data_IF_850017413434
#
_entry.id   IF_850017413434
#
_cell.length_a   1.000
_cell.length_b   1.000
_cell.length_c   1.000
_cell.angle_alpha   90.00
_cell.angle_beta   90.00
_cell.angle_gamma   90.00
#
_symmetry.space_group_name_H-M   'P 1'
#
loop_
_entity.id
_entity.type
_entity.pdbx_description
1 polymer ?
#
# COMPACT_ATOMS: atom_id res chain seq x y z
N UNK A 1 0.90 -30.37 27.47
CA UNK A 1 -0.24 -30.67 25.55
C UNK A 1 0.81 -32.02 24.60
N UNK A 2 -0.30 -32.87 24.49
CA UNK A 2 0.34 -33.87 23.85
C UNK A 2 0.31 -32.86 21.96
N UNK A 3 0.82 -33.25 21.37
CA UNK A 3 1.27 -33.12 19.79
C UNK A 3 0.02 -32.92 19.30
N UNK A 4 -0.84 -34.28 19.94
CA UNK A 4 -2.27 -34.45 18.75
C UNK A 4 -3.28 -33.32 19.21
N UNK A 5 -2.95 -33.05 20.28
CA UNK A 5 -3.98 -31.97 20.94
C UNK A 5 -3.47 -29.96 20.76
N UNK A 6 -2.73 -30.18 20.28
CA UNK A 6 -1.74 -29.33 19.76
C UNK A 6 -1.88 -29.39 18.50
N UNK A 7 -2.01 -29.89 17.82
CA UNK A 7 -2.13 -29.77 16.46
C UNK A 7 -3.64 -29.76 16.09
N UNK A 8 -4.68 -30.00 16.37
CA UNK A 8 -6.02 -29.89 16.58
C UNK A 8 -6.13 -28.57 17.10
N UNK A 9 -5.46 -27.71 18.06
CA UNK A 9 -6.01 -26.50 18.46
C UNK A 9 -5.45 -25.39 17.24
N UNK A 10 -4.11 -25.72 16.52
CA UNK A 10 -3.56 -25.27 15.78
C UNK A 10 -4.54 -25.31 14.18
N UNK A 11 -4.92 -26.13 13.97
CA UNK A 11 -5.86 -26.61 12.52
C UNK A 11 -4.64 -27.77 12.06
N UNK A 12 -3.87 -27.82 12.43
CA UNK A 12 -2.53 -28.07 11.76
C UNK A 12 -2.41 -30.02 11.34
N UNK A 13 -1.70 -30.64 10.87
CA UNK A 13 -1.70 -31.99 10.86
C UNK A 13 -0.64 -32.36 11.84
N UNK A 14 -0.85 -33.16 12.95
CA UNK A 14 0.18 -34.06 13.82
C UNK A 14 1.59 -34.38 13.06
N UNK A 15 1.72 -34.76 11.92
CA UNK A 15 3.07 -34.69 11.62
C UNK A 15 3.78 -33.72 11.25
N UNK A 16 3.02 -32.59 10.46
CA UNK A 16 3.48 -31.12 11.01
C UNK A 16 4.36 -30.76 12.52
N UNK A 17 3.42 -31.24 13.38
CA UNK A 17 4.23 -30.57 14.26
C UNK A 17 4.93 -31.74 15.16
N UNK A 18 5.25 -32.72 14.92
CA UNK A 18 5.90 -33.50 15.01
C UNK A 18 7.63 -33.30 13.55
N UNK A 19 6.98 -32.79 13.29
CA UNK A 19 8.11 -32.17 11.86
C UNK A 19 9.02 -30.80 12.61
N UNK A 20 8.33 -29.93 13.45
CA UNK A 20 8.56 -28.88 14.19
C UNK A 20 9.77 -29.14 15.19
N UNK A 21 9.40 -30.00 15.98
CA UNK A 21 9.65 -30.59 17.21
C UNK A 21 10.92 -31.43 17.01
N UNK A 22 11.20 -31.82 15.96
CA UNK A 22 12.39 -32.82 14.98
C UNK A 22 13.20 -31.74 14.68
N UNK A 23 13.09 -30.78 13.85
CA UNK A 23 13.73 -29.88 13.34
C UNK A 23 13.64 -27.87 13.80
N UNK A 24 13.79 -27.69 15.01
CA UNK A 24 13.55 -26.39 15.72
C UNK A 24 14.12 -24.89 14.78
N UNK A 25 15.35 -25.49 13.89
CA UNK A 25 15.91 -24.16 13.12
C UNK A 25 15.03 -23.99 12.04
N UNK A 26 13.83 -24.50 11.53
CA UNK A 26 12.83 -24.93 10.41
C UNK A 26 12.31 -23.31 10.26
N UNK A 27 12.72 -22.81 9.49
CA UNK A 27 11.71 -21.75 9.20
C UNK A 27 10.22 -21.99 8.19
N UNK A 28 9.26 -21.27 9.45
CA UNK A 28 7.80 -21.72 9.30
C UNK A 28 7.41 -20.42 8.16
N UNK A 29 6.26 -21.29 7.41
CA UNK A 29 5.49 -20.07 6.15
C UNK A 29 5.04 -19.02 7.51
N UNK A 30 4.97 -17.40 6.83
CA UNK A 30 4.05 -16.38 7.40
C UNK A 30 2.60 -17.17 7.83
N UNK A 31 2.10 -17.47 7.27
CA UNK A 31 0.41 -18.16 7.82
C UNK A 31 0.65 -18.94 9.08
N UNK A 32 1.93 -19.97 9.08
CA UNK A 32 1.84 -20.83 10.08
C UNK A 32 2.20 -19.97 11.20
N UNK A 33 3.22 -19.05 11.15
CA UNK A 33 3.71 -18.55 12.09
C UNK A 33 2.89 -17.39 13.36
N UNK A 34 1.64 -17.12 11.76
CA UNK A 34 0.65 -16.63 12.45
C UNK A 34 -0.34 -16.86 13.30
N UNK A 35 -0.64 -18.49 12.90
CA UNK A 35 -1.52 -19.49 13.66
C UNK A 35 -0.86 -19.47 15.07
N UNK A 36 0.27 -19.77 15.07
CA UNK A 36 1.19 -19.69 16.70
C UNK A 36 1.38 -18.49 17.65
N UNK A 37 1.41 -17.62 16.51
CA UNK A 37 1.54 -16.34 17.50
C UNK A 37 0.33 -15.82 18.17
N UNK A 38 -1.04 -16.55 17.31
CA UNK A 38 -2.41 -16.01 17.94
C UNK A 38 -2.34 -16.98 18.61
N UNK A 39 -1.79 -18.51 18.95
CA UNK A 39 -2.04 -19.49 20.14
C UNK A 39 -1.15 -19.32 20.88
N UNK A 40 -0.25 -18.59 21.38
CA UNK A 40 0.37 -17.86 22.77
C UNK A 40 -0.28 -16.63 22.93
N UNK A 41 -0.59 -16.11 22.18
CA UNK A 41 -1.12 -14.74 22.35
C UNK A 41 -2.60 -15.03 23.64
N UNK A 42 -3.68 -16.14 23.10
CA UNK A 42 -4.23 -16.86 23.78
C UNK A 42 -4.21 -17.58 24.71
N UNK A 43 -2.92 -17.97 24.77
CA UNK A 43 -2.64 -19.08 25.76
C UNK A 43 -2.77 -18.06 27.38
N UNK A 44 -2.49 -19.33 28.53
CA UNK A 44 -2.61 -18.18 29.75
C UNK A 44 -1.63 -17.96 30.10
N UNK A 45 -1.79 -16.85 31.36
CA UNK A 45 -0.44 -15.91 31.38
C UNK A 45 0.59 -16.81 32.07
N UNK A 46 0.46 -18.00 32.96
CA UNK A 46 1.21 -18.95 33.13
C UNK A 46 2.44 -19.72 31.87
N UNK A 47 1.78 -20.12 30.83
CA UNK A 47 2.36 -20.12 29.83
C UNK A 47 3.19 -19.26 29.16
N UNK A 48 2.55 -18.22 29.07
CA UNK A 48 3.40 -17.06 28.15
C UNK A 48 4.26 -16.61 29.03
N UNK A 49 4.45 -16.80 30.60
CA UNK A 49 5.48 -16.61 31.18
C UNK A 49 6.86 -17.43 31.45
N UNK A 50 6.02 -19.00 31.21
CA UNK A 50 7.21 -19.81 30.86
C UNK A 50 7.72 -19.83 29.57
N UNK A 51 7.10 -19.67 28.06
CA UNK A 51 7.25 -19.11 27.36
C UNK A 51 8.72 -18.70 27.23
N UNK A 52 8.06 -17.03 27.78
CA UNK A 52 9.18 -16.36 27.92
C UNK A 52 10.80 -16.52 28.89
N UNK A 53 10.27 -17.22 29.99
CA UNK A 53 11.77 -17.51 30.84
C UNK A 53 12.64 -18.54 30.22
N UNK A 54 12.02 -19.47 28.76
CA UNK A 54 12.52 -20.16 28.06
C UNK A 54 13.48 -19.85 26.94
N UNK A 55 13.12 -18.80 26.54
CA UNK A 55 13.44 -17.49 25.71
C UNK A 55 14.60 -16.92 26.24
N UNK A 56 14.46 -16.63 27.53
CA UNK A 56 15.70 -15.83 28.37
C UNK A 56 17.21 -16.74 28.43
N UNK A 57 16.57 -18.27 28.70
CA UNK A 57 17.57 -19.10 28.84
C UNK A 57 18.29 -19.33 28.33
N UNK A 58 17.35 -19.55 26.48
CA UNK A 58 18.07 -19.73 25.46
C UNK A 58 19.38 -18.70 24.55
N UNK A 59 18.64 -17.48 25.15
CA UNK A 59 19.72 -16.07 24.56
C UNK A 59 20.54 -15.68 25.97
N UNK A 60 20.67 -16.54 27.06
CA UNK A 60 21.92 -16.78 28.15
C UNK A 60 22.43 -17.80 27.60
N UNK A 61 22.42 -19.01 27.23
CA UNK A 61 23.42 -20.07 26.64
C UNK A 61 23.95 -19.50 25.34
N UNK A 62 23.56 -18.57 24.21
CA UNK A 62 23.86 -18.44 23.50
C UNK A 62 25.30 -16.70 23.69
N UNK A 63 24.92 -16.41 24.71
CA UNK A 63 26.07 -14.87 25.28
C UNK A 63 27.32 -15.64 26.07
N UNK A 64 28.30 -15.63 25.50
CA UNK A 64 29.54 -15.66 25.81
C UNK A 64 29.99 -14.95 27.29
N UNK A 65 29.87 -15.60 28.01
CA UNK A 65 30.62 -14.63 29.48
C UNK A 65 31.74 -13.87 29.40
N UNK A 66 31.56 -12.48 30.12
CA UNK A 66 32.51 -11.53 30.07
C UNK A 66 34.00 -11.98 31.19
N UNK A 67 35.04 -11.45 30.78
CA UNK A 67 35.95 -11.32 31.71
C UNK A 67 36.16 -9.73 31.84
N UNK A 68 36.66 -9.19 32.95
CA UNK A 68 37.08 -8.16 33.31
C UNK A 68 37.20 -6.90 32.44
N UNK A 69 36.91 -5.54 32.06
CA UNK A 69 37.67 -4.82 31.99
C UNK A 69 36.86 -3.38 32.65
N UNK A 70 37.17 -2.77 33.88
CA UNK A 70 36.91 -1.96 34.34
C UNK A 70 37.50 -0.78 33.71
N UNK A 71 36.74 0.21 33.50
CA UNK A 71 37.38 1.95 33.48
C UNK A 71 37.96 2.14 32.18
N UNK A 72 37.21 2.12 30.84
CA UNK A 72 37.55 3.58 30.37
C UNK A 72 36.26 4.52 30.16
N UNK A 73 35.56 5.31 30.19
CA UNK A 73 34.70 6.65 30.02
C UNK A 73 35.05 6.41 28.36
N UNK A 74 34.59 6.29 27.43
CA UNK A 74 34.94 6.54 26.35
C UNK A 74 33.31 6.64 25.64
N UNK A 75 32.76 7.79 25.62
CA UNK A 75 31.43 7.92 25.00
C UNK A 75 31.27 7.34 23.91
N UNK A 76 30.34 6.56 24.25
CA UNK A 76 29.11 5.39 23.19
C UNK A 76 28.51 6.09 22.99
N UNK A 77 28.57 6.66 21.70
CA UNK A 77 26.67 6.86 20.91
C UNK A 77 26.85 5.42 20.39
N UNK A 78 26.29 5.03 21.35
CA UNK A 78 26.26 3.29 21.08
C UNK A 78 24.99 2.88 20.22
N UNK A 79 25.15 2.26 18.77
CA UNK A 79 24.18 1.58 17.95
C UNK A 79 23.00 1.07 18.81
N UNK A 80 21.53 1.71 18.75
CA UNK A 80 20.44 1.01 19.77
C UNK A 80 20.96 -0.39 19.35
N UNK A 81 20.04 -1.26 20.30
CA UNK A 81 19.87 -2.59 20.33
C UNK A 81 18.65 -2.73 18.76
N UNK A 82 18.52 -4.48 18.89
CA UNK A 82 18.53 -4.30 17.23
C UNK A 82 16.70 -4.05 17.76
N UNK A 83 16.17 -4.50 18.71
CA UNK A 83 14.64 -4.06 19.10
C UNK A 83 14.44 -2.69 19.04
N UNK A 84 15.28 -1.84 19.94
CA UNK A 84 15.34 -0.15 19.80
C UNK A 84 15.18 0.22 18.50
N UNK A 85 15.93 -0.40 17.67
CA UNK A 85 16.17 -0.26 16.24
C UNK A 85 14.93 -0.04 15.84
N UNK A 86 14.39 -1.35 15.72
CA UNK A 86 12.94 -1.37 15.46
C UNK A 86 11.52 -0.50 15.61
N UNK A 87 11.18 -0.34 16.88
CA UNK A 87 10.82 0.55 17.41
C UNK A 87 10.90 1.95 16.68
N UNK A 88 12.21 2.46 16.91
CA UNK A 88 12.70 3.47 16.70
C UNK A 88 12.08 3.76 15.28
N UNK A 89 12.39 2.91 13.84
CA UNK A 89 11.93 3.12 12.73
C UNK A 89 10.26 3.03 12.81
N UNK A 90 9.60 2.18 13.40
CA UNK A 90 8.18 1.81 13.80
C UNK A 90 7.27 3.18 14.19
N UNK A 91 8.27 3.77 15.03
CA UNK A 91 7.91 5.36 15.74
C UNK A 91 7.77 6.23 14.57
N UNK A 92 8.99 6.48 13.65
CA UNK A 92 9.20 7.42 12.80
C UNK A 92 8.08 7.25 11.71
N UNK A 93 7.94 5.89 11.45
CA UNK A 93 6.91 5.44 10.32
C UNK A 93 5.64 5.90 10.90
N UNK A 94 4.93 6.05 12.19
CA UNK A 94 4.20 6.14 12.55
C UNK A 94 3.95 7.96 12.28
N UNK A 95 4.75 8.75 12.50
CA UNK A 95 4.76 9.73 12.60
C UNK A 95 4.39 10.63 11.44
N UNK A 96 5.17 9.80 10.39
CA UNK A 96 5.80 10.62 8.86
C UNK A 96 4.16 10.52 8.41
N UNK A 97 3.50 9.28 8.70
CA UNK A 97 2.11 8.66 7.75
C UNK A 97 1.11 9.59 8.58
N UNK A 98 1.56 10.10 10.28
CA UNK A 98 0.00 10.70 10.69
C UNK A 98 0.43 12.55 9.89
N UNK A 99 1.47 12.97 9.66
CA UNK A 99 1.97 14.02 9.19
C UNK A 99 0.78 13.65 7.63
N UNK A 100 1.52 13.32 6.84
CA UNK A 100 1.02 12.88 5.68
C UNK A 100 -0.86 12.67 5.89
N UNK A 101 -1.07 12.25 6.47
CA UNK A 101 -2.84 12.09 6.83
C UNK A 101 -3.20 13.39 7.24
N UNK A 102 -3.12 13.91 8.02
CA UNK A 102 -3.30 15.93 8.24
C UNK A 102 -2.70 16.78 7.40
N UNK A 103 -1.48 16.95 6.81
CA UNK A 103 -1.46 17.42 5.36
C UNK A 103 -2.05 17.30 4.26
N UNK A 104 -2.59 16.31 3.74
CA UNK A 104 -4.06 16.24 2.75
C UNK A 104 -3.12 16.58 1.44
N UNK A 105 -4.27 17.49 1.19
CA UNK A 105 -4.27 18.13 -0.22
C UNK A 105 -3.31 19.04 -0.40
N UNK A 106 -2.61 19.53 0.98
CA UNK A 106 -1.95 20.56 0.98
C UNK A 106 -0.36 20.02 0.47
N UNK A 107 0.09 18.39 0.85
CA UNK A 107 1.44 17.67 0.69
C UNK A 107 1.25 17.28 -0.65
N UNK A 108 -0.65 17.33 -1.45
CA UNK A 108 -0.26 16.91 -2.67
C UNK A 108 -0.08 18.33 -3.76
N UNK A 109 -0.25 19.43 -3.41
CA UNK A 109 -0.07 20.40 -3.83
C UNK A 109 1.25 21.03 -4.02
N UNK A 110 2.07 20.76 -3.42
CA UNK A 110 3.40 21.26 -3.11
C UNK A 110 4.10 19.80 -3.93
N UNK A 111 3.75 18.74 -3.76
CA UNK A 111 4.52 17.50 -4.59
C UNK A 111 4.06 17.65 -6.14
N UNK A 112 3.00 18.44 -6.42
CA UNK A 112 2.64 18.80 -8.19
C UNK A 112 3.57 19.52 -8.12
N UNK A 113 4.04 20.94 -7.56
CA UNK A 113 5.15 21.80 -8.00
C UNK A 113 5.83 21.20 -8.55
N UNK A 114 6.88 20.33 -8.11
CA UNK A 114 7.72 19.59 -8.70
C UNK A 114 7.69 19.23 -9.99
N UNK A 115 6.42 18.71 -10.67
CA UNK A 115 6.21 18.56 -12.35
C UNK A 115 6.47 19.79 -13.01
N UNK A 116 6.52 19.28 -14.52
CA UNK A 116 6.74 20.12 -15.50
C UNK A 116 4.92 21.11 -15.15
N UNK A 117 4.65 22.21 -15.13
CA UNK A 117 3.39 22.92 -15.44
C UNK A 117 2.51 22.19 -16.27
N UNK A 118 3.00 21.87 -17.36
CA UNK A 118 2.09 21.51 -18.72
C UNK A 118 1.64 20.30 -18.41
N UNK A 119 1.98 19.81 -17.35
CA UNK A 119 1.58 18.23 -16.75
C UNK A 119 0.29 18.50 -16.11
N UNK A 120 0.14 19.79 -15.40
CA UNK A 120 -0.61 20.41 -14.29
C UNK A 120 -2.23 20.18 -14.45
N UNK A 121 -3.12 19.36 -14.25
CA UNK A 121 -4.42 19.95 -14.20
C UNK A 121 -5.48 20.96 -13.62
N UNK A 122 -5.21 21.62 -14.56
CA UNK A 122 -5.43 23.29 -14.13
C UNK A 122 -5.68 23.68 -12.69
N UNK A 123 -6.22 23.95 -12.30
CA UNK A 123 -6.81 24.34 -10.65
C UNK A 123 -6.18 23.43 -9.75
N UNK A 124 -6.50 22.12 -9.85
CA UNK A 124 -6.97 20.57 -9.56
C UNK A 124 -5.32 19.77 -9.02
N UNK A 125 -4.80 20.06 -7.55
CA UNK A 125 -3.69 19.23 -7.52
C UNK A 125 -3.62 17.78 -8.14
N UNK A 126 -3.64 17.81 -9.04
CA UNK A 126 -3.40 16.63 -10.20
C UNK A 126 -2.32 16.66 -11.49
N UNK A 127 -1.91 15.89 -11.56
CA UNK A 127 -0.96 15.60 -13.20
C UNK A 127 -2.21 14.51 -14.45
N UNK A 128 -1.72 15.10 -15.25
CA UNK A 128 -2.25 14.43 -16.52
C UNK A 128 -1.37 14.55 -17.69
N UNK A 129 -1.34 14.02 -18.70
CA UNK A 129 -1.16 14.26 -19.91
C UNK A 129 -1.93 14.51 -20.41
N UNK A 130 -2.37 15.67 -22.14
CA UNK A 130 -3.26 15.68 -22.89
C UNK A 130 -4.04 14.73 -23.01
N UNK A 131 -3.20 12.93 -23.65
CA UNK A 131 -3.67 12.32 -24.40
C UNK A 131 -4.93 11.79 -23.34
N UNK A 132 -4.88 12.05 -22.00
CA UNK A 132 -5.38 11.23 -21.17
C UNK A 132 -6.76 12.09 -20.44
N UNK A 133 -6.64 13.49 -21.06
CA UNK A 133 -7.60 13.88 -20.94
C UNK A 133 -8.91 14.34 -22.32
N UNK A 134 -9.97 14.50 -22.13
CA UNK A 134 -10.88 14.67 -23.48
C UNK A 134 -10.82 15.99 -23.70
N UNK A 135 -10.64 16.78 -24.88
CA UNK A 135 -10.48 17.97 -25.02
C UNK A 135 -12.29 19.16 -24.71
N UNK A 136 -13.21 18.67 -23.90
CA UNK A 136 -14.47 19.18 -23.47
C UNK A 136 -14.77 17.55 -22.79
N UNK A 137 -15.89 17.86 -22.04
CA UNK A 137 -17.07 17.15 -21.76
C UNK A 137 -17.66 16.44 -22.47
N UNK A 138 -17.28 14.78 -22.22
CA UNK A 138 -17.75 13.53 -23.18
C UNK A 138 -19.00 13.24 -22.20
N UNK A 139 -20.25 13.54 -23.09
CA UNK A 139 -21.41 12.44 -22.43
C UNK A 139 -21.47 11.32 -21.99
N UNK A 140 -21.55 10.64 -20.88
CA UNK A 140 -21.36 9.10 -20.66
C UNK A 140 -21.87 8.13 -21.39
N UNK A 141 -22.94 8.27 -22.29
CA UNK A 141 -23.09 7.42 -23.36
C UNK A 141 -22.61 7.36 -24.23
N UNK A 142 -21.51 8.10 -24.57
CA UNK A 142 -20.55 8.19 -25.64
C UNK A 142 -19.08 7.56 -24.98
N UNK A 143 -19.12 7.01 -23.74
CA UNK A 143 -18.23 6.17 -22.99
C UNK A 143 -18.31 4.47 -23.41
N UNK A 144 -17.53 4.11 -24.24
CA UNK A 144 -17.56 3.16 -23.99
C UNK A 144 -16.57 1.82 -23.54
N UNK A 145 -16.71 1.14 -22.46
CA UNK A 145 -15.97 0.53 -21.72
C UNK A 145 -15.83 -0.64 -22.64
N UNK A 146 -14.21 -0.93 -22.43
CA UNK A 146 -13.39 -2.14 -22.93
C UNK A 146 -13.18 -3.10 -21.56
N UNK A 147 -13.09 -4.20 -21.84
CA UNK A 147 -12.62 -4.91 -20.52
C UNK A 147 -11.46 -5.95 -21.15
N UNK A 148 -10.16 -5.71 -20.80
CA UNK A 148 -9.22 -6.84 -20.83
C UNK A 148 -8.94 -7.62 -20.11
N UNK A 149 -9.07 -8.87 -19.90
CA UNK A 149 -9.05 -10.60 -19.57
C UNK A 149 -7.41 -10.83 -19.05
N UNK A 150 -6.77 -10.17 -19.40
CA UNK A 150 -5.21 -9.81 -19.26
C UNK A 150 -4.62 -8.34 -19.54
N UNK A 151 -4.72 -7.75 -18.95
CA UNK A 151 -4.19 -6.54 -18.17
C UNK A 151 -2.98 -6.63 -18.71
N UNK A 152 -1.82 -5.78 -18.79
CA UNK A 152 -0.74 -5.42 -18.74
C UNK A 152 0.06 -5.20 -17.82
N UNK A 153 0.82 -6.00 -17.43
CA UNK A 153 1.59 -6.14 -15.90
C UNK A 153 1.89 -4.71 -15.67
N UNK A 154 1.55 -4.33 -14.19
CA UNK A 154 2.11 -3.16 -13.52
C UNK A 154 3.41 -3.32 -13.48
N UNK A 155 4.10 -1.84 -14.17
CA UNK A 155 5.23 -1.41 -14.65
C UNK A 155 6.22 -1.17 -12.55
N UNK A 156 5.28 -1.23 -12.06
CA UNK A 156 5.83 -0.74 -10.61
C UNK A 156 4.76 -0.92 -9.72
N UNK A 157 5.29 -1.47 -8.51
CA UNK A 157 4.00 -2.26 -7.46
C UNK A 157 4.10 -1.98 -6.01
N UNK A 158 5.56 -1.25 -5.56
CA UNK A 158 5.32 -1.03 -4.34
C UNK A 158 6.48 -1.90 -3.57
N UNK A 159 7.52 -2.67 -4.51
CA UNK A 159 8.44 -4.09 -4.03
C UNK A 159 9.82 -3.44 -4.61
N UNK A 160 9.94 -2.26 -5.01
CA UNK A 160 10.97 -1.69 -5.81
C UNK A 160 11.82 -1.35 -4.82
N UNK A 161 13.37 -1.29 -4.53
CA UNK A 161 14.03 -0.96 -3.73
C UNK A 161 14.07 0.34 -3.28
N UNK A 162 13.71 1.27 -4.28
CA UNK A 162 13.29 2.42 -4.19
C UNK A 162 12.04 3.13 -3.19
N UNK A 163 11.43 2.10 -2.72
CA UNK A 163 10.30 2.02 -1.87
C UNK A 163 10.68 1.30 -0.64
N UNK A 164 11.79 1.18 -0.45
CA UNK A 164 12.33 0.21 0.78
C UNK A 164 12.25 1.77 1.68
N UNK A 165 13.01 3.25 1.84
CA UNK A 165 12.95 3.88 2.98
C UNK A 165 11.58 4.04 3.38
N UNK A 166 10.79 3.68 2.79
CA UNK A 166 9.09 4.06 2.71
C UNK A 166 8.43 3.02 3.95
N UNK A 167 9.15 1.67 4.14
CA UNK A 167 8.74 1.03 4.50
C UNK A 167 9.13 0.53 6.00
N UNK A 168 8.77 0.43 7.06
CA UNK A 168 9.53 0.40 8.40
C UNK A 168 9.58 -0.88 8.75
N UNK A 169 11.12 -1.10 9.46
CA UNK A 169 11.60 -2.72 10.50
C UNK A 169 10.18 -3.16 10.70
N UNK A 170 10.09 -4.25 10.39
CA UNK A 170 9.34 -5.71 11.08
C UNK A 170 9.60 -6.18 12.66
N UNK A 171 11.27 -6.54 12.20
CA UNK A 171 12.06 -7.41 13.25
C UNK A 171 13.07 -6.58 12.82
N UNK A 172 14.63 -7.14 14.02
CA UNK A 172 16.05 -6.65 13.59
C UNK A 172 16.38 -7.35 12.11
N UNK A 173 17.11 -5.99 11.24
CA UNK A 173 17.07 -6.12 10.07
C UNK A 173 16.42 -6.37 9.00
N UNK A 174 15.01 -6.35 9.26
CA UNK A 174 13.67 -7.05 8.17
C UNK A 174 13.14 -6.04 8.21
N UNK A 175 12.80 -5.48 7.00
CA UNK A 175 11.57 -4.43 6.78
C UNK A 175 10.51 -5.31 6.35
N UNK A 176 9.48 -4.74 6.31
CA UNK A 176 8.12 -4.70 5.75
C UNK A 176 8.26 -5.07 3.95
N UNK A 177 8.00 -5.88 3.31
CA UNK A 177 8.33 -6.31 2.04
C UNK A 177 6.79 -5.30 1.27
N UNK A 178 5.65 -4.62 2.03
CA UNK A 178 4.74 -3.77 1.38
C UNK A 178 4.21 -2.88 2.08
N UNK A 179 3.83 -1.83 1.98
CA UNK A 179 3.42 -1.01 2.62
C UNK A 179 1.89 -1.10 3.29
N UNK A 180 1.32 -1.84 2.70
CA UNK A 180 -0.45 -2.54 2.82
C UNK A 180 -0.11 -3.12 4.17
N UNK A 181 0.90 -4.36 4.40
CA UNK A 181 1.55 -4.93 5.09
C UNK A 181 1.78 -4.09 6.44
N UNK A 182 2.64 -3.39 6.74
CA UNK A 182 2.87 -1.95 7.69
C UNK A 182 1.90 -1.90 8.09
N UNK A 183 0.92 -1.00 7.61
CA UNK A 183 -0.74 -0.33 7.29
C UNK A 183 -1.23 -1.32 8.55
N UNK A 184 -1.49 -3.01 7.93
CA UNK A 184 -2.13 -3.65 8.63
C UNK A 184 -1.32 -4.07 9.86
N UNK A 185 -0.22 -4.29 9.86
CA UNK A 185 0.46 -4.31 11.81
C UNK A 185 0.34 -3.31 12.24
N UNK A 186 0.74 -2.05 11.67
CA UNK A 186 1.23 -1.02 12.72
C UNK A 186 -0.20 -0.25 13.15
N UNK A 187 -1.20 -0.13 12.21
CA UNK A 187 -1.84 1.15 12.27
C UNK A 187 -3.24 0.84 11.54
N UNK A 188 -4.21 -0.82 11.75
CA UNK A 188 -5.15 -1.24 11.01
C UNK A 188 -6.25 -0.02 11.04
N UNK A 189 -6.91 0.30 9.74
CA UNK A 189 -7.98 0.73 9.79
C UNK A 189 -9.52 -0.19 10.03
N UNK A 190 -10.21 0.84 10.69
CA UNK A 190 -11.29 -0.51 10.83
C UNK A 190 -12.02 -1.45 9.41
N UNK A 191 -11.87 -0.75 8.10
CA UNK A 191 -12.00 -1.37 6.89
C UNK A 191 -10.86 -1.53 6.23
N UNK A 192 -9.89 -2.69 6.71
CA UNK A 192 -9.01 -2.42 5.79
C UNK A 192 -8.78 -3.69 4.61
N UNK A 193 -9.48 -4.46 3.51
CA UNK A 193 -9.49 -5.20 3.28
C UNK A 193 -9.17 -5.54 1.70
N UNK A 194 -8.61 -6.03 1.17
CA UNK A 194 -7.89 -6.24 -0.22
C UNK A 194 -8.89 -6.99 -1.25
N UNK A 195 -9.88 -6.04 -1.70
CA UNK A 195 -11.38 -5.97 -2.70
C UNK A 195 -10.88 -5.97 -3.83
N UNK A 196 -11.62 -7.02 -4.81
CA UNK A 196 -11.24 -6.29 -6.07
C UNK A 196 -11.58 -4.75 -6.71
N UNK A 197 -10.62 -4.47 -7.50
CA UNK A 197 -10.66 -3.63 -8.40
C UNK A 197 -10.38 -3.27 -9.49
N UNK A 198 -10.99 -2.17 -10.38
CA UNK A 198 -10.77 -2.12 -12.04
C UNK A 198 -9.23 -0.90 -12.21
N UNK A 199 -8.38 -1.93 -13.20
CA UNK A 199 -7.42 -0.38 -13.02
C UNK A 199 -7.40 0.15 -14.62
N UNK A 200 -7.75 1.07 -14.83
CA UNK A 200 -7.71 1.94 -15.83
C UNK A 200 -6.18 1.71 -16.63
N UNK A 201 -6.07 0.95 -17.75
CA UNK A 201 -4.73 1.28 -18.45
C UNK A 201 -4.80 1.30 -19.72
N UNK A 202 -5.98 1.66 -20.33
CA UNK A 202 -5.87 3.02 -21.87
C UNK A 202 -6.91 3.60 -21.69
N UNK A 203 -6.76 4.54 -22.84
CA UNK A 203 -7.83 5.91 -22.58
C UNK A 203 -7.86 6.17 -24.41
N UNK A 204 -8.44 6.23 -24.89
CA UNK A 204 -8.83 7.03 -26.23
C UNK A 204 -9.78 7.32 -26.49
N UNK A 205 -9.62 8.91 -26.72
CA UNK A 205 -10.45 10.05 -26.52
C UNK A 205 -10.30 10.85 -28.39
N UNK A 206 -11.54 10.79 -28.70
CA UNK A 206 -12.63 11.29 -30.30
C UNK A 206 -13.02 12.40 -29.68
N UNK A 207 -13.97 12.95 -31.16
CA UNK A 207 -14.11 13.95 -31.16
C UNK A 207 -15.69 13.58 -30.14
N UNK A 208 -16.02 13.70 -28.69
CA UNK A 208 -17.29 14.09 -27.98
C UNK A 208 -17.30 13.02 -27.42
N UNK A 209 -16.19 11.58 -28.07
CA UNK A 209 -16.45 10.10 -27.52
C UNK A 209 -14.95 9.76 -27.08
N UNK A 210 -15.43 8.63 -26.40
CA UNK A 210 -14.61 8.21 -25.77
C UNK A 210 -14.41 6.32 -25.57
N UNK A 211 -13.04 6.04 -25.30
CA UNK A 211 -13.19 4.17 -24.54
C UNK A 211 -11.92 4.35 -23.59
N UNK A 212 -12.13 3.48 -22.94
CA UNK A 212 -11.52 3.44 -21.61
C UNK A 212 -11.65 2.03 -21.44
N UNK A 213 -10.04 1.36 -21.51
CA UNK A 213 -10.03 -0.06 -21.15
C UNK A 213 -9.45 -0.75 -19.78
N UNK A 214 -9.79 -1.32 -18.75
CA UNK A 214 -10.04 -1.68 -18.03
C UNK A 214 -9.62 -3.44 -17.65
N UNK A 215 -8.62 -3.52 -16.55
CA UNK A 215 -8.40 -4.72 -16.24
C UNK A 215 -8.10 -5.39 -14.84
N UNK A 216 -8.18 -6.62 -14.53
CA UNK A 216 -8.29 -6.62 -12.75
C UNK A 216 -7.15 -6.32 -12.29
N UNK A 217 -7.71 -5.31 -10.72
CA UNK A 217 -6.61 -5.46 -10.32
C UNK A 217 -7.38 -5.76 -8.65
N UNK A 218 -6.67 -5.75 -8.12
CA UNK A 218 -6.65 -5.14 -6.53
C UNK A 218 -6.99 -3.82 -5.91
N UNK A 219 -7.49 -3.58 -4.75
CA UNK A 219 -7.38 -2.17 -4.01
C UNK A 219 -5.94 -2.13 -3.27
N UNK A 220 -5.20 -3.32 -2.94
CA UNK A 220 -4.23 -3.14 -2.48
C UNK A 220 -3.02 -2.63 -3.20
N UNK A 221 -2.85 -3.52 -4.67
CA UNK A 221 -2.29 -2.85 -5.64
C UNK A 221 -2.04 -1.25 -6.05
N UNK A 222 -3.47 -0.80 -5.54
CA UNK A 222 -3.49 1.03 -5.69
C UNK A 222 -2.40 1.32 -4.28
N UNK A 223 -2.72 0.36 -3.65
CA UNK A 223 -2.08 1.18 -2.08
C UNK A 223 -1.15 1.21 -1.93
N UNK A 224 -0.01 0.06 -2.59
CA UNK A 224 1.05 -0.43 -2.16
C UNK A 224 2.11 0.29 -3.38
N UNK A 225 1.76 1.57 -4.07
CA UNK A 225 1.98 1.87 -5.15
C UNK A 225 1.53 3.35 -4.36
N UNK A 226 0.25 3.55 -4.37
CA UNK A 226 0.12 5.01 -3.59
C UNK A 226 0.57 5.88 -2.42
N UNK A 227 0.53 4.95 -1.41
CA UNK A 227 0.92 5.65 -0.27
C UNK A 227 2.37 5.43 -0.20
N UNK A 228 3.31 4.91 -0.51
CA UNK A 228 4.93 4.71 -0.43
C UNK A 228 5.02 6.32 -1.22
N UNK A 229 4.28 6.83 -2.11
CA UNK A 229 4.36 7.84 -3.02
C UNK A 229 3.99 8.89 -2.21
N UNK A 230 2.85 8.92 -1.31
CA UNK A 230 2.79 10.00 -0.32
C UNK A 230 3.46 9.73 0.83
N UNK A 231 4.01 8.64 1.40
CA UNK A 231 4.96 8.70 2.49
C UNK A 231 6.40 9.20 2.32
N UNK A 232 7.17 8.97 1.63
CA UNK A 232 8.55 9.49 0.67
C UNK A 232 8.16 11.31 0.75
N UNK A 233 6.95 11.67 0.18
CA UNK A 233 6.72 12.89 -0.13
C UNK A 233 6.40 13.46 1.35
N UNK A 234 5.91 12.95 2.04
CA UNK A 234 5.93 13.71 3.56
C UNK A 234 7.04 13.46 4.26
N UNK A 235 8.18 12.29 4.52
CA UNK A 235 8.89 12.26 4.68
C UNK A 235 10.30 13.30 4.47
N UNK A 236 10.21 13.54 3.14
CA UNK A 236 11.01 14.42 2.58
C UNK A 236 10.66 16.25 3.04
N UNK A 237 9.35 16.40 2.98
CA UNK A 237 8.82 17.86 3.44
C UNK A 237 8.91 17.48 4.91
N UNK A 238 8.74 16.85 5.91
CA UNK A 238 9.15 17.09 7.19
C UNK A 238 10.79 16.88 7.73
N UNK A 239 11.96 16.75 6.49
CA UNK A 239 12.88 17.00 6.20
C UNK A 239 13.15 18.60 6.12
N UNK A 240 12.80 19.01 5.26
CA UNK A 240 12.62 20.44 4.30
C UNK A 240 13.69 20.13 2.96
N UNK A 241 12.99 19.01 2.82
CA UNK A 241 14.36 18.78 1.35
C UNK A 241 12.87 17.66 0.19
N UNK A 242 11.50 18.54 0.30
CA UNK A 242 10.69 18.13 -0.98
C UNK A 242 11.54 18.20 -2.37
N UNK A 243 12.22 17.62 -2.84
CA UNK A 243 12.83 17.84 -4.39
C UNK A 243 13.13 16.56 -4.38
N UNK A 244 13.20 16.31 -6.40
CA UNK A 244 13.46 15.36 -7.04
C UNK A 244 14.77 14.42 -6.30
N UNK A 245 15.78 14.90 -5.74
CA UNK A 245 16.63 14.12 -5.20
C UNK A 245 16.56 13.03 -3.52
N UNK A 246 15.48 13.34 -3.24
CA UNK A 246 14.77 12.73 -2.14
C UNK A 246 13.45 12.04 -2.53
N UNK A 247 13.10 11.84 -3.95
CA UNK A 247 12.11 11.30 -4.13
C UNK A 247 12.28 10.04 -5.26
N UNK A 248 13.18 9.35 -4.60
CA UNK A 248 13.65 8.08 -6.05
C UNK A 248 12.57 7.01 -6.45
N UNK A 249 11.46 6.50 -5.25
CA UNK A 249 10.21 6.20 -5.56
C UNK A 249 9.37 6.80 -6.92
N UNK A 250 8.98 7.86 -6.37
CA UNK A 250 8.59 9.24 -7.62
C UNK A 250 8.78 9.58 -8.70
N UNK A 251 10.57 9.07 -8.40
CA UNK A 251 11.57 9.10 -9.56
C UNK A 251 11.21 7.97 -11.08
N UNK A 252 10.53 7.11 -10.12
CA UNK A 252 10.02 5.65 -11.08
C UNK A 252 8.93 6.08 -11.89
N UNK A 253 7.80 7.16 -10.91
CA UNK A 253 6.80 6.95 -11.65
C UNK A 253 6.81 8.56 -12.61
N UNK A 254 7.83 9.04 -12.92
CA UNK A 254 8.17 9.96 -13.33
C UNK A 254 7.22 10.56 -15.17
N UNK A 255 7.10 9.19 -15.68
CA UNK A 255 5.99 9.45 -16.64
C UNK A 255 5.01 8.04 -16.54
N UNK A 256 3.80 8.66 -15.42
CA UNK A 256 2.85 7.79 -15.03
C UNK A 256 1.75 7.25 -16.31
N UNK A 257 2.04 7.92 -17.71
CA UNK A 257 0.99 7.96 -18.36
C UNK A 257 1.46 7.44 -19.57
N UNK A 258 3.00 7.23 -19.87
CA UNK A 258 3.45 6.24 -20.80
C UNK A 258 2.84 4.89 -21.05
N UNK A 259 2.32 4.56 -22.12
CA UNK A 259 1.90 3.39 -22.93
C UNK A 259 2.53 2.27 -22.35
N UNK A 260 1.97 1.43 -21.62
CA UNK A 260 2.61 -0.34 -21.80
C UNK A 260 2.61 -0.57 -23.55
N UNK A 261 3.34 0.20 -24.01
CA UNK A 261 3.87 -0.44 -25.61
C UNK A 261 4.38 -2.31 -24.89
N UNK A 262 3.71 -2.97 -24.98
CA UNK A 262 4.02 -4.31 -25.58
C UNK A 262 4.37 -4.36 -26.94
N UNK A 263 5.69 -4.72 -26.77
CA UNK A 263 6.82 -5.46 -27.89
C UNK A 263 5.70 -6.17 -28.35
N UNK A 264 4.80 -5.76 -29.27
CA UNK A 264 4.52 -6.58 -30.20
C UNK A 264 5.59 -6.60 -31.22
N UNK A 265 6.15 -7.42 -31.29
CA UNK A 265 6.97 -8.19 -32.34
C UNK A 265 6.73 -7.87 -33.92
N UNK A 266 6.83 -7.24 -34.50
CA UNK A 266 6.03 -6.76 -35.98
C UNK A 266 5.86 -8.29 -36.69
N UNK A 267 5.39 -8.41 -37.14
CA UNK A 267 4.16 -9.86 -37.49
C UNK A 267 5.39 -10.16 -38.53
N UNK A 268 5.12 -11.48 -38.17
CA UNK A 268 5.55 -12.40 -39.50
C UNK A 268 4.17 -12.72 -40.29
N UNK A 269 4.53 -12.14 -41.59
CA UNK A 269 3.39 -12.33 -43.00
C UNK A 269 3.47 -13.71 -43.04
N UNK A 270 2.46 -14.05 -42.61
CA UNK A 270 1.33 -14.99 -43.09
C UNK A 270 0.66 -14.93 -43.94
N UNK A 271 1.06 -15.51 -45.43
CA UNK A 271 0.62 -15.24 -47.09
C UNK A 271 -0.97 -15.75 -46.86
N UNK A 272 -2.13 -15.13 -46.91
CA UNK A 272 -3.81 -15.27 -47.54
C UNK A 272 -3.65 -16.73 -47.84
N UNK A 273 -4.50 -17.48 -47.48
CA UNK A 273 -5.40 -18.67 -48.70
C UNK A 273 -6.99 -18.57 -47.40
N UNK A 274 -7.90 -19.01 -48.65
CA UNK A 274 -9.60 -17.87 -48.54
C UNK A 274 -10.38 -19.16 -47.73
N UNK A 275 -11.80 -19.26 -47.38
CA UNK A 275 -12.11 -19.39 -46.37
C UNK A 275 -12.79 -21.00 -46.74
N UNK A 276 -13.12 -21.52 -45.60
CA UNK A 276 -14.20 -22.79 -45.07
C UNK A 276 -15.07 -22.35 -43.99
N UNK A 277 -16.10 -22.43 -45.07
CA UNK A 277 -17.53 -22.41 -44.31
C UNK A 277 -17.76 -23.32 -43.24
N UNK A 278 -18.40 -23.07 -41.98
CA UNK A 278 -18.87 -24.21 -40.89
C UNK A 278 -19.05 -23.48 -39.67
N UNK A 279 -20.59 -23.01 -39.93
CA UNK A 279 -21.69 -22.74 -38.67
C UNK A 279 -20.93 -23.37 -37.08
N UNK A 280 -21.30 -23.18 -35.79
CA UNK A 280 -21.67 -23.36 -34.87
C UNK A 280 -22.04 -22.55 -33.79
N UNK A 281 -23.52 -21.62 -34.42
CA UNK A 281 -24.08 -21.12 -32.68
C UNK A 281 -23.78 -21.51 -31.80
N UNK A 282 -23.08 -20.74 -30.71
CA UNK A 282 -23.53 -21.00 -29.21
C UNK A 282 -24.16 -20.18 -28.20
N UNK A 283 -25.51 -20.20 -28.52
CA UNK A 283 -26.29 -19.32 -27.57
C UNK A 283 -25.93 -19.22 -26.06
N UNK A 284 -25.69 -18.42 -25.97
CA UNK A 284 -25.73 -18.31 -23.97
C UNK A 284 -26.60 -17.29 -23.61
N UNK A 285 -27.51 -17.75 -22.79
CA UNK A 285 -28.46 -16.90 -22.45
C UNK A 285 -28.27 -15.95 -21.21
N UNK A 286 -28.82 -14.97 -21.02
CA UNK A 286 -28.46 -13.67 -19.87
C UNK A 286 -28.31 -13.85 -18.70
N UNK A 287 -27.24 -14.30 -17.81
CA UNK A 287 -27.09 -14.22 -16.46
C UNK A 287 -28.11 -13.17 -15.70
N UNK A 288 -29.20 -13.34 -14.93
CA UNK A 288 -29.83 -12.16 -14.17
C UNK A 288 -29.05 -11.35 -12.93
N UNK A 289 -29.55 -10.10 -13.18
CA UNK A 289 -28.89 -9.20 -12.27
C UNK A 289 -30.52 -9.30 -10.82
N UNK A 290 -29.42 -9.10 -10.06
CA UNK A 290 -29.94 -8.83 -9.34
C UNK A 290 -29.35 -7.65 -8.04
N UNK A 291 -29.89 -6.49 -7.91
CA UNK A 291 -29.58 -5.56 -7.39
C UNK A 291 -28.96 -5.29 -5.92
N UNK A 292 -27.72 -5.16 -5.49
CA UNK A 292 -27.92 -4.87 -4.15
C UNK A 292 -27.16 -3.62 -3.80
N UNK A 293 -27.84 -2.69 -3.16
CA UNK A 293 -27.28 -1.81 -1.73
C UNK A 293 -26.07 -0.75 -2.00
N UNK A 294 -26.36 0.85 -2.10
CA UNK A 294 -26.04 1.48 -1.27
C UNK A 294 -24.85 1.43 -0.94
N UNK A 295 -24.09 2.25 -2.12
CA UNK A 295 -22.71 3.32 -1.88
C UNK A 295 -22.61 4.09 -1.03
N UNK A 296 -22.65 4.07 0.30
CA UNK A 296 -22.10 5.36 0.67
C UNK A 296 -20.76 5.30 1.61
N UNK A 297 -19.71 6.47 0.51
CA UNK A 297 -18.44 6.47 1.16
C UNK A 297 -18.27 7.59 2.20
N UNK A 298 -18.01 7.60 3.31
CA UNK A 298 -17.31 8.68 4.04
C UNK A 298 -16.53 8.39 3.77
N UNK A 299 -15.92 9.96 3.29
CA UNK A 299 -15.01 10.43 3.42
C UNK A 299 -15.01 10.86 4.95
N UNK A 300 -13.22 10.59 5.53
CA UNK A 300 -12.71 10.79 6.30
C UNK A 300 -12.88 12.65 7.03
N UNK A 301 -13.93 12.59 7.57
CA UNK A 301 -14.46 13.85 8.34
C UNK A 301 -13.40 14.79 8.24
N UNK A 302 -13.36 16.20 8.39
CA UNK A 302 -12.34 17.25 9.01
C UNK A 302 -12.80 17.72 10.18
N UNK A 303 -11.82 18.31 10.82
CA UNK A 303 -12.06 18.60 11.93
C UNK A 303 -12.87 19.82 12.29
N UNK A 304 -14.07 19.52 12.85
CA UNK A 304 -14.99 21.00 13.19
C UNK A 304 -13.93 22.41 13.57
N UNK A 305 -14.11 23.23 13.08
CA UNK A 305 -13.98 24.82 13.69
C UNK A 305 -14.77 25.06 14.59
N UNK A 306 -14.15 25.33 15.66
CA UNK A 306 -14.66 26.03 16.84
C UNK A 306 -14.63 27.74 16.29
N UNK A 307 -15.77 27.84 16.69
CA UNK A 307 -16.27 29.31 16.42
C UNK A 307 -15.25 30.71 16.52
N UNK A 308 -15.77 31.83 15.50
CA UNK A 308 -15.45 33.45 15.45
C UNK A 308 -16.57 33.63 15.36
N UNK A 309 -16.92 34.58 16.63
CA UNK A 309 -18.42 35.64 16.88
C UNK A 309 -18.54 36.23 15.49
N UNK A 310 -19.74 36.64 15.08
CA UNK A 310 -19.92 37.18 14.08
C UNK A 310 -20.16 38.66 14.92
N UNK A 311 -19.48 39.67 14.40
CA UNK A 311 -19.97 41.15 15.09
C UNK A 311 -21.10 41.79 13.83
N UNK A 312 -22.53 41.60 14.18
CA UNK A 312 -22.61 42.79 13.01
C UNK A 312 -22.59 44.34 13.22
N UNK A 313 -23.13 45.09 12.15
CA UNK A 313 -22.71 46.44 12.14
C UNK A 313 -23.49 47.17 13.02
N UNK A 314 -23.08 48.36 13.47
CA UNK A 314 -23.56 50.00 13.38
C UNK A 314 -22.69 50.75 12.54
N UNK A 315 -23.53 51.20 11.72
CA UNK A 315 -23.54 52.76 11.60
C UNK A 315 -25.23 53.68 11.75
N UNK A 316 -24.82 54.69 11.87
CA UNK A 316 -25.70 55.68 12.97
C UNK A 316 -27.06 56.22 12.49
N UNK A 317 -27.68 56.12 13.03
CA UNK A 317 -28.84 57.05 13.12
C UNK A 317 -28.60 58.65 13.60
N UNK A 318 -28.34 59.85 13.16
CA UNK A 318 -29.04 61.12 13.97
C UNK A 318 -30.01 61.49 13.20
N UNK A 319 -31.42 61.35 14.82
CA UNK A 319 -32.55 62.83 14.27
C UNK A 319 -32.90 63.00 15.50
N UNK A 320 -32.56 63.94 16.26
CA UNK A 320 -33.29 64.63 17.66
C UNK A 320 -33.45 63.93 18.91
#
# INVERSE_FOLDING_TARGET
MSNEAFASRLGAGVRTVANWEANPDMVLSPGMQEVLDAALKDADGSVQRRFGMLLADQERALSPAPANTSARRAQTGGRPSPDAAVEASQTHWREVRQYLIESGIGLAARTADLYDPTLRVEHVPAISTAAWLPSGPVPLEKVVLHWDDNPPKARITGIEAEARPALPLRAPGHAFSRYTAAIRYLRKPALFENRHSYRLTDIEWSEGAGRMTFGLATFFDKLDVSEPLGHEAAAAELAGQLDWSHLPFRGLVSDPFRPVVSDRQPGHQHTHDPPEQGGRQRNILPAQTRPNAGHQWQALQPPTRRGIPTREHLAPEHRQ
#
